data_IF_110837561084
#
_entry.id   IF_110837561084
#
_cell.length_a   1.000
_cell.length_b   1.000
_cell.length_c   1.000
_cell.angle_alpha   90.00
_cell.angle_beta   90.00
_cell.angle_gamma   90.00
#
_symmetry.space_group_name_H-M   'P 1'
#
loop_
_entity.id
_entity.type
_entity.pdbx_description
1 polymer ?
#
# COMPACT_ATOMS: atom_id res chain seq x y z
N UNK A 1 11.31 -13.30 -12.02
CA UNK A 1 10.41 -12.36 -13.07
C UNK A 1 8.61 -11.43 -12.51
N UNK A 2 9.43 -10.07 -12.25
CA UNK A 2 8.19 -9.57 -11.74
C UNK A 2 7.14 -9.50 -12.61
N UNK A 3 5.98 -9.91 -12.87
CA UNK A 3 5.55 -9.82 -14.06
C UNK A 3 4.69 -8.16 -13.75
N UNK A 4 5.35 -6.70 -14.54
CA UNK A 4 4.51 -5.74 -15.03
C UNK A 4 3.74 -6.02 -15.33
N UNK A 5 1.74 -5.41 -14.47
CA UNK A 5 1.44 -4.99 -15.39
C UNK A 5 1.04 -3.76 -16.19
N UNK A 6 0.71 -3.42 -16.79
CA UNK A 6 -0.01 -2.20 -17.30
C UNK A 6 -1.18 -1.41 -16.94
N UNK A 7 -1.31 -0.89 -15.97
CA UNK A 7 -2.59 0.00 -15.84
C UNK A 7 -3.15 0.71 -14.24
N UNK A 8 -3.93 0.18 -14.04
CA UNK A 8 -4.19 0.18 -12.31
C UNK A 8 -5.03 -0.85 -12.04
N UNK A 9 -4.56 -1.37 -10.73
CA UNK A 9 -5.09 -2.81 -10.21
C UNK A 9 -6.43 -2.70 -9.86
N UNK A 10 -7.07 -3.95 -10.17
CA UNK A 10 -8.25 -4.00 -10.00
C UNK A 10 -9.09 -3.94 -8.30
N UNK A 11 -9.90 -3.49 -7.75
CA UNK A 11 -10.80 -3.33 -6.66
C UNK A 11 -10.60 -4.76 -6.11
N UNK A 12 -10.33 -4.33 -4.86
CA UNK A 12 -10.65 -5.98 -4.03
C UNK A 12 -8.88 -7.09 -4.48
N UNK A 13 -7.92 -6.33 -5.33
CA UNK A 13 -7.27 -7.30 -6.13
C UNK A 13 -5.95 -7.32 -4.52
N UNK A 14 -5.70 -8.40 -4.52
CA UNK A 14 -3.85 -8.61 -3.54
C UNK A 14 -2.73 -8.64 -4.42
N UNK A 15 -2.15 -7.85 -3.70
CA UNK A 15 -0.66 -6.91 -4.87
C UNK A 15 0.38 -7.09 -3.71
N UNK A 16 1.47 -7.18 -4.23
CA UNK A 16 2.88 -6.87 -3.14
C UNK A 16 2.93 -5.57 -3.60
N UNK A 17 3.78 -4.90 -2.20
CA UNK A 17 3.48 -3.63 -1.84
C UNK A 17 4.57 -3.04 -1.29
N UNK A 18 5.47 -2.55 -1.13
CA UNK A 18 7.09 -2.16 -0.72
C UNK A 18 6.66 -0.41 0.11
N UNK A 19 6.65 -0.36 1.92
CA UNK A 19 6.52 0.69 1.99
C UNK A 19 7.58 1.20 2.13
N UNK A 20 7.72 2.76 1.56
CA UNK A 20 8.21 3.89 1.58
C UNK A 20 8.51 4.43 2.14
N UNK A 21 7.58 5.01 3.07
CA UNK A 21 7.55 5.78 4.67
C UNK A 21 6.28 5.67 5.16
N UNK A 22 6.78 5.90 6.31
CA UNK A 22 5.53 5.56 7.58
C UNK A 22 5.52 6.78 7.87
N UNK A 23 4.20 7.19 8.10
CA UNK A 23 3.92 8.68 9.02
C UNK A 23 3.01 7.90 10.14
N UNK A 24 2.99 8.58 11.50
CA UNK A 24 1.58 8.17 12.26
C UNK A 24 0.35 8.19 11.85
N UNK A 25 0.24 8.99 10.62
CA UNK A 25 -1.38 9.10 10.44
C UNK A 25 -1.57 8.22 9.20
N UNK A 26 -0.51 8.11 8.34
CA UNK A 26 -0.61 7.27 7.08
C UNK A 26 0.55 6.36 6.73
N UNK A 27 0.67 5.82 5.72
CA UNK A 27 1.62 4.75 5.42
C UNK A 27 1.63 5.15 3.94
N UNK A 28 2.98 5.31 3.05
CA UNK A 28 3.21 5.28 1.97
C UNK A 28 3.35 3.97 1.28
N UNK A 29 3.26 3.47 0.54
CA UNK A 29 3.88 2.18 -0.18
C UNK A 29 3.68 2.36 -1.52
N UNK A 30 4.82 1.00 -2.93
CA UNK A 30 4.95 1.63 -3.58
C UNK A 30 4.23 0.02 -4.17
N UNK A 31 3.76 0.04 -5.08
CA UNK A 31 3.25 -1.35 -6.27
C UNK A 31 4.32 -1.44 -6.94
N UNK A 32 5.06 -2.80 -6.49
CA UNK A 32 6.78 -3.21 -7.28
C UNK A 32 5.84 -3.45 -8.91
N UNK A 33 4.49 -4.77 -8.52
CA UNK A 33 3.97 -4.96 -10.03
C UNK A 33 3.12 -4.48 -10.89
N UNK A 34 2.44 -2.54 -10.42
CA UNK A 34 2.34 -1.52 -11.23
C UNK A 34 2.98 -0.66 -11.25
N UNK A 35 4.04 -0.93 -11.81
CA UNK A 35 5.11 0.43 -12.32
C UNK A 35 5.86 1.16 -10.84
N UNK A 36 5.95 0.71 -9.99
CA UNK A 36 6.26 1.59 -8.95
C UNK A 36 5.21 2.28 -8.71
N UNK A 37 3.73 2.51 -8.93
CA UNK A 37 3.41 3.60 -8.13
C UNK A 37 3.11 3.37 -6.94
N UNK A 38 2.23 5.12 -6.89
CA UNK A 38 2.25 5.22 -5.04
C UNK A 38 0.99 4.89 -4.80
N UNK A 39 0.94 4.37 -3.39
CA UNK A 39 -0.70 4.03 -2.79
C UNK A 39 -0.28 4.16 -1.52
N UNK A 40 -1.11 4.76 -0.70
CA UNK A 40 -1.42 5.48 0.42
C UNK A 40 -2.49 4.33 1.14
N UNK A 41 -1.92 4.23 2.80
CA UNK A 41 -2.68 3.29 3.09
C UNK A 41 -3.15 4.03 4.84
N UNK A 42 -3.64 4.11 5.09
CA UNK A 42 -4.48 4.92 6.34
C UNK A 42 -4.01 4.17 7.28
N UNK A 43 -4.28 4.72 8.59
CA UNK A 43 -3.37 3.62 9.24
C UNK A 43 -4.56 2.79 10.11
N UNK A 44 -6.29 3.73 9.81
CA UNK A 44 -7.30 2.96 10.36
C UNK A 44 -7.31 1.58 9.60
N UNK A 45 -6.69 1.19 8.26
CA UNK A 45 -6.71 0.36 7.54
C UNK A 45 -5.85 -0.75 7.91
N UNK A 46 -4.69 -0.89 8.70
CA UNK A 46 -4.02 -1.31 9.20
C UNK A 46 -4.20 -2.30 10.37
N UNK A 47 -4.75 -1.70 11.13
CA UNK A 47 -5.67 -2.41 12.06
C UNK A 47 -6.57 -2.03 12.60
N UNK A 48 -8.24 -3.16 13.16
CA UNK A 48 -9.48 -2.20 14.08
C UNK A 48 -8.55 -1.92 15.10
N UNK A 49 -7.97 -2.09 15.66
CA UNK A 49 -7.50 -1.89 17.17
C UNK A 49 -6.56 -0.59 17.64
N UNK A 50 -6.56 -0.41 18.77
CA UNK A 50 -5.24 0.85 19.34
C UNK A 50 -4.39 0.41 19.02
N UNK A 51 -3.51 0.39 17.84
CA UNK A 51 -2.35 0.69 17.84
C UNK A 51 -1.13 1.61 18.53
N UNK A 52 -0.73 0.76 19.10
CA UNK A 52 0.58 0.92 20.48
C UNK A 52 1.54 1.79 19.61
N UNK A 53 2.32 0.82 18.24
CA UNK A 53 3.21 1.62 17.67
C UNK A 53 3.01 1.17 16.39
N UNK A 54 2.72 2.07 15.33
CA UNK A 54 2.89 1.07 13.63
C UNK A 54 3.62 0.97 13.32
N UNK A 55 5.44 1.10 13.73
CA UNK A 55 6.44 0.57 13.45
C UNK A 55 6.52 -1.15 13.76
N UNK A 56 6.23 -1.35 14.64
CA UNK A 56 5.84 -2.87 14.60
C UNK A 56 5.33 -3.88 13.10
N UNK A 57 4.12 -2.82 12.76
CA UNK A 57 3.23 -3.60 11.84
C UNK A 57 4.13 -3.42 10.50
N UNK A 58 4.42 -1.84 10.45
CA UNK A 58 5.15 -1.49 8.97
C UNK A 58 6.62 -0.83 9.10
N UNK A 59 7.29 -1.64 8.51
CA UNK A 59 8.91 -1.15 8.38
C UNK A 59 9.05 -0.42 6.94
N UNK A 60 9.83 1.40 6.88
CA UNK A 60 10.30 1.31 5.41
C UNK A 60 11.78 -0.11 4.60
N UNK A 61 10.98 -0.14 3.88
CA UNK A 61 11.57 -1.27 2.58
C UNK A 61 11.05 -2.16 2.97
N UNK A 62 10.17 -2.95 3.58
CA UNK A 62 9.57 -3.77 3.74
C UNK A 62 8.54 -4.41 2.68
N UNK A 63 8.55 -5.66 1.98
CA UNK A 63 7.46 -5.93 0.86
C UNK A 63 6.49 -6.46 2.26
N UNK A 64 5.14 -6.13 1.85
CA UNK A 64 3.69 -6.47 2.28
C UNK A 64 3.03 -6.92 1.61
N UNK A 65 1.97 -7.48 1.99
CA UNK A 65 0.76 -7.94 1.15
C UNK A 65 -0.56 -6.94 1.20
N UNK A 66 -0.67 -5.98 0.30
CA UNK A 66 -1.95 -4.99 0.57
C UNK A 66 -3.03 -5.83 -0.29
N UNK A 67 -4.28 -5.48 -0.03
CA UNK A 67 -5.34 -5.34 -0.90
C UNK A 67 -6.21 -3.96 -1.21
N UNK A 68 -5.90 -3.64 -2.86
CA UNK A 68 -6.87 -2.54 -2.65
C UNK A 68 -8.46 -1.71 -2.86
N UNK A 69 -8.17 -1.19 -1.88
CA UNK A 69 -9.57 -0.93 -1.37
C UNK A 69 -10.79 -0.45 -2.45
N UNK A 70 -9.98 1.12 -2.95
CA UNK A 70 -10.35 1.45 -3.34
C UNK A 70 -9.37 2.07 -5.16
N UNK A 71 -9.52 2.10 -6.01
CA UNK A 71 -8.67 3.31 -6.86
C UNK A 71 -9.35 4.51 -7.14
N UNK A 72 -8.65 5.78 -6.66
CA UNK A 72 -9.11 6.96 -7.36
C UNK A 72 -8.36 7.61 -8.57
N UNK A 73 -9.43 7.04 -9.49
CA UNK A 73 -8.32 7.61 -10.90
C UNK A 73 -9.20 8.82 -11.39
N UNK A 74 -8.86 9.67 -10.33
CA UNK A 74 -8.76 11.33 -10.91
C UNK A 74 -8.23 11.93 -11.86
N UNK A 75 -8.43 11.34 -13.05
CA UNK A 75 -8.05 12.11 -14.43
C UNK A 75 -8.84 13.14 -14.67
N UNK A 76 -8.44 14.70 -13.72
CA UNK A 76 -8.82 15.62 -14.17
C UNK A 76 -7.95 16.54 -14.60
#
# INVERSE_FOLDING_TARGET
>A
MFYKKTGFPEENEIIICTIKKVLPNCVFAILDEYDKKEGLIHISEISPGRIRNIRDYVKEGKKVVCKVLKIDNIKH
#
